data_IF_148326781267
#
_entry.id   IF_148326781267
#
_cell.length_a   1.000
_cell.length_b   1.000
_cell.length_c   1.000
_cell.angle_alpha   90.00
_cell.angle_beta   90.00
_cell.angle_gamma   90.00
#
_symmetry.space_group_name_H-M   'P 1'
#
loop_
_entity.id
_entity.type
_entity.pdbx_description
1 polymer ?
#
# COMPACT_ATOMS: atom_id res chain seq x y z
N UNK A 1 12.72 -34.46 5.92
CA UNK A 1 12.67 -33.08 6.91
C UNK A 1 10.58 -32.67 6.01
N UNK A 2 9.95 -33.20 7.34
CA UNK A 2 8.69 -33.15 7.07
C UNK A 2 8.45 -31.48 6.77
N UNK A 3 7.68 -31.30 5.38
CA UNK A 3 7.15 -29.88 4.60
C UNK A 3 5.85 -29.83 5.69
N UNK A 4 6.56 -28.62 6.36
CA UNK A 4 5.85 -27.78 7.19
C UNK A 4 4.47 -26.93 5.96
N UNK A 5 4.10 -27.31 4.96
CA UNK A 5 3.43 -26.41 4.06
C UNK A 5 2.16 -25.56 4.74
N UNK A 6 2.64 -24.18 5.21
CA UNK A 6 2.09 -23.50 5.71
C UNK A 6 1.19 -22.42 4.81
N UNK A 7 1.39 -22.08 3.67
CA UNK A 7 0.88 -21.84 2.73
C UNK A 7 1.36 -21.91 1.22
N UNK A 8 0.50 -21.86 0.15
CA UNK A 8 1.01 -21.72 -1.59
C UNK A 8 1.72 -20.51 -1.93
N UNK A 9 0.69 -19.43 -1.51
CA UNK A 9 0.71 -18.22 -1.98
C UNK A 9 0.07 -16.74 -0.64
N UNK A 10 0.77 -15.87 -0.75
CA UNK A 10 0.29 -14.97 0.19
C UNK A 10 -0.55 -13.82 -1.05
N UNK A 11 -1.64 -13.43 -0.62
CA UNK A 11 -2.28 -12.50 -1.10
C UNK A 11 -2.45 -11.38 -0.25
N UNK A 12 -2.20 -9.96 -0.21
CA UNK A 12 -1.81 -8.81 0.63
C UNK A 12 -2.89 -7.58 0.40
N UNK A 13 -4.67 -7.91 0.37
CA UNK A 13 -5.64 -7.12 0.12
C UNK A 13 -5.96 -5.72 1.08
N UNK A 14 -4.74 -5.53 1.38
CA UNK A 14 -4.93 -4.01 2.46
C UNK A 14 -4.17 -2.96 2.02
N UNK A 15 -4.77 -1.72 1.84
CA UNK A 15 -4.56 -0.64 1.59
C UNK A 15 -5.53 0.27 2.51
N UNK A 16 -4.91 1.66 2.69
CA UNK A 16 -5.55 2.77 2.85
C UNK A 16 -5.86 4.02 1.68
N UNK A 17 -7.06 3.98 1.39
CA UNK A 17 -6.87 4.94 -0.16
C UNK A 17 -7.58 5.87 0.05
N UNK A 18 -7.91 7.22 1.10
CA UNK A 18 -8.85 7.73 1.67
C UNK A 18 -9.33 8.81 0.78
N UNK A 19 -10.45 9.26 0.33
CA UNK A 19 -11.24 9.61 -0.95
C UNK A 19 -11.43 11.09 -0.69
N UNK A 20 -11.20 12.31 -1.34
CA UNK A 20 -10.69 13.69 -1.16
C UNK A 20 -12.09 14.22 -0.85
N UNK A 21 -12.23 15.25 0.16
CA UNK A 21 -13.23 15.78 0.56
C UNK A 21 -12.90 16.96 1.11
N UNK A 22 -14.00 18.01 1.39
CA UNK A 22 -13.39 19.65 2.17
C UNK A 22 -12.53 19.99 2.98
N UNK A 23 -12.48 17.99 3.83
CA UNK A 23 -11.36 18.50 4.60
C UNK A 23 -9.92 18.05 4.31
N UNK A 24 -9.57 17.92 3.01
CA UNK A 24 -8.66 17.14 2.87
C UNK A 24 -7.65 18.40 2.25
N UNK A 25 -6.36 18.06 3.03
CA UNK A 25 -4.66 18.93 2.13
C UNK A 25 -4.31 18.99 1.28
N UNK A 26 -3.98 20.20 0.88
CA UNK A 26 -2.59 20.12 -0.15
C UNK A 26 -1.99 19.95 0.19
N UNK A 27 -0.90 20.01 -1.09
CA UNK A 27 0.40 19.47 -1.17
C UNK A 27 1.75 20.21 0.16
N UNK A 28 1.15 21.57 0.34
CA UNK A 28 1.79 22.22 1.07
C UNK A 28 1.75 22.25 2.82
N UNK A 29 0.53 22.01 3.00
CA UNK A 29 -0.54 22.02 4.18
C UNK A 29 -0.77 20.35 4.54
N UNK A 30 -0.40 19.69 3.97
CA UNK A 30 -0.41 17.80 4.20
C UNK A 30 0.73 17.63 5.59
N UNK A 31 0.08 17.45 6.64
CA UNK A 31 1.06 16.75 8.38
C UNK A 31 1.35 15.69 7.35
N UNK A 32 2.97 15.46 7.72
CA UNK A 32 3.81 14.37 7.77
C UNK A 32 3.27 13.22 8.67
N UNK A 33 2.49 13.53 9.90
CA UNK A 33 1.80 12.29 10.35
C UNK A 33 1.01 11.45 9.91
N UNK A 34 0.35 12.04 8.62
CA UNK A 34 -0.55 11.48 7.54
C UNK A 34 -0.27 10.89 6.58
N UNK A 35 0.77 11.43 5.89
CA UNK A 35 1.54 10.64 5.37
C UNK A 35 2.13 9.15 5.66
N UNK A 36 2.95 9.66 6.91
CA UNK A 36 3.67 8.61 7.90
C UNK A 36 2.60 7.35 7.92
N UNK A 37 1.31 7.37 8.26
CA UNK A 37 0.23 6.37 8.09
C UNK A 37 -0.06 6.03 6.94
N UNK A 38 -0.19 6.72 6.10
CA UNK A 38 -0.26 6.15 4.41
C UNK A 38 0.81 5.68 4.43
N UNK A 39 1.96 5.95 4.47
CA UNK A 39 2.99 4.99 4.13
C UNK A 39 3.12 3.27 4.98
N UNK A 40 3.03 3.26 6.07
CA UNK A 40 3.36 2.59 7.19
C UNK A 40 2.01 1.41 7.02
N UNK A 41 0.77 1.87 6.07
CA UNK A 41 -0.12 0.75 5.84
C UNK A 41 0.72 0.18 4.65
N UNK A 42 0.52 1.16 4.00
CA UNK A 42 0.39 0.61 2.35
C UNK A 42 2.00 -0.01 1.83
N UNK A 43 2.71 0.55 2.18
CA UNK A 43 3.94 0.14 1.43
C UNK A 43 5.19 -0.60 3.30
N UNK A 44 4.98 -0.11 4.13
CA UNK A 44 6.20 -0.45 5.32
C UNK A 44 5.46 -2.00 5.98
N UNK A 45 3.89 -1.97 6.45
CA UNK A 45 3.35 -3.29 6.46
C UNK A 45 3.04 -4.10 5.46
N UNK A 46 3.09 -3.69 4.22
CA UNK A 46 2.80 -4.82 3.18
C UNK A 46 4.81 -5.51 2.42
N UNK A 47 5.51 -4.70 2.72
CA UNK A 47 7.46 -5.36 2.95
C UNK A 47 7.37 -6.29 4.03
N UNK A 48 6.97 -5.83 5.30
CA UNK A 48 6.58 -6.81 6.77
C UNK A 48 6.24 -7.91 6.56
N UNK A 49 4.72 -7.97 6.00
CA UNK A 49 3.96 -9.23 5.73
C UNK A 49 4.86 -10.21 5.52
N UNK A 50 4.69 -9.47 3.75
CA UNK A 50 6.31 -10.56 2.81
C UNK A 50 7.09 -10.82 3.15
N UNK A 51 8.11 -10.34 3.82
CA UNK A 51 9.41 -10.42 4.61
C UNK A 51 9.15 -11.54 5.67
N UNK A 52 8.12 -11.86 6.58
CA UNK A 52 7.67 -12.81 7.69
C UNK A 52 7.33 -14.26 6.82
N UNK A 53 6.70 -13.79 5.69
CA UNK A 53 6.00 -14.79 4.78
C UNK A 53 7.23 -16.04 4.19
N UNK A 54 8.24 -15.19 3.20
CA UNK A 54 9.11 -15.46 2.82
C UNK A 54 10.32 -16.19 3.45
N UNK A 55 9.97 -16.20 4.77
CA UNK A 55 11.40 -16.97 5.89
C UNK A 55 10.31 -18.38 6.49
N UNK A 56 8.61 -18.15 5.94
CA UNK A 56 8.46 -19.53 6.53
C UNK A 56 7.77 -20.24 5.04
N UNK A 57 7.89 -19.66 3.70
CA UNK A 57 7.36 -20.30 2.60
C UNK A 57 8.68 -21.16 2.33
N UNK A 58 7.83 -22.32 1.71
CA UNK A 58 8.52 -23.53 0.59
C UNK A 58 9.07 -22.99 -0.31
N UNK A 59 10.36 -23.12 -1.46
CA UNK A 59 9.67 -23.15 -2.56
C UNK A 59 9.58 -23.43 -3.25
N UNK A 60 9.02 -21.80 -4.41
CA UNK A 60 8.05 -21.98 -5.07
C UNK A 60 6.35 -21.47 -4.68
N UNK A 61 6.78 -20.85 -3.53
CA UNK A 61 5.63 -19.97 -3.20
C UNK A 61 5.15 -18.86 -3.58
N UNK A 62 4.19 -18.12 -3.86
CA UNK A 62 4.04 -16.92 -4.59
C UNK A 62 3.68 -15.88 -4.14
N UNK A 63 3.90 -14.30 -3.55
CA UNK A 63 3.57 -13.06 -3.28
C UNK A 63 2.57 -12.33 -4.62
N UNK A 64 1.66 -12.16 -3.92
CA UNK A 64 0.39 -11.07 -4.77
C UNK A 64 0.21 -9.91 -4.12
N UNK A 65 0.86 -8.83 -4.57
CA UNK A 65 0.84 -7.69 -4.19
C UNK A 65 -0.01 -7.06 -4.31
N UNK A 66 -0.85 -6.24 -3.85
CA UNK A 66 -1.85 -5.26 -4.41
C UNK A 66 -1.19 -4.09 -5.01
N UNK A 67 -1.39 -2.95 -6.11
CA UNK A 67 -0.75 -1.55 -6.50
C UNK A 67 -1.92 -1.06 -7.19
N UNK A 68 -1.22 0.37 -7.11
CA UNK A 68 -2.53 1.20 -7.90
C UNK A 68 -1.68 1.44 -9.69
N UNK A 69 -2.57 2.13 -10.39
CA UNK A 69 -2.28 2.65 -11.57
C UNK A 69 -1.49 4.10 -11.00
N UNK A 70 -1.44 4.45 -10.12
CA UNK A 70 -0.75 5.50 -9.41
C UNK A 70 0.80 5.46 -8.79
N UNK A 71 0.54 4.06 -8.72
CA UNK A 71 2.20 3.78 -8.90
C UNK A 71 3.19 4.09 -9.85
N UNK A 72 2.36 4.24 -10.82
CA UNK A 72 3.28 4.54 -12.02
C UNK A 72 3.25 5.89 -13.13
N UNK A 73 1.77 6.59 -12.61
CA UNK A 73 1.42 7.91 -12.84
C UNK A 73 0.75 8.28 -12.15
N UNK A 74 0.91 9.72 -11.83
CA UNK A 74 0.53 10.12 -11.04
C UNK A 74 -1.09 10.75 -11.19
N UNK A 75 -1.93 11.10 -10.45
CA UNK A 75 -3.17 11.11 -10.54
C UNK A 75 -3.79 12.29 -11.18
N UNK A 76 -4.73 12.11 -12.10
CA UNK A 76 -5.15 13.71 -13.06
C UNK A 76 -5.49 14.73 -11.87
N UNK A 77 -4.78 15.38 -11.69
CA UNK A 77 -5.16 16.73 -10.50
C UNK A 77 -6.48 17.10 -11.15
N UNK A 78 -6.30 17.55 -12.46
CA UNK A 78 -7.91 18.48 -13.00
C UNK A 78 -9.25 17.98 -13.14
N UNK A 79 -9.73 16.60 -12.88
CA UNK A 79 -10.14 15.57 -12.16
C UNK A 79 -11.16 16.11 -10.79
N UNK A 80 -9.90 16.35 -9.33
CA UNK A 80 -10.46 16.53 -8.44
C UNK A 80 -10.31 18.29 -8.64
N UNK A 81 -11.68 18.37 -7.77
CA UNK A 81 -11.65 19.78 -7.35
C UNK A 81 -11.03 20.54 -6.44
N UNK A 82 -10.61 21.80 -6.57
CA UNK A 82 -9.80 22.68 -5.63
C UNK A 82 -8.36 21.95 -5.47
N UNK A 83 -7.25 22.22 -6.12
CA UNK A 83 -5.46 21.64 -5.86
C UNK A 83 -5.51 21.06 -5.55
N UNK A 84 -6.18 19.88 -5.03
CA UNK A 84 -6.11 19.19 -4.25
C UNK A 84 -5.16 17.89 -4.21
N UNK A 85 -4.18 17.54 -3.79
CA UNK A 85 -2.50 16.71 -3.52
C UNK A 85 -3.18 15.32 -2.63
N UNK A 86 -3.14 14.18 -3.60
CA UNK A 86 -3.39 12.46 -3.11
C UNK A 86 -2.36 12.41 -3.03
N UNK A 87 -2.15 11.06 -1.46
CA UNK A 87 -1.16 10.49 -1.19
C UNK A 87 -0.64 9.63 -2.08
#
# INVERSE_FOLDING_TARGET
MMSNKAADVLITPFAINPQPDESSFDLFNLPLSSLEQYLKVNLLSLFSVCREFAKISENNSSIINFSSTYGIRSPKHFIYSDDYTKH
#
